data_IF_599066868115
#
_entry.id   IF_599066868115
#
_cell.length_a   1.000
_cell.length_b   1.000
_cell.length_c   1.000
_cell.angle_alpha   90.00
_cell.angle_beta   90.00
_cell.angle_gamma   90.00
#
_symmetry.space_group_name_H-M   'P 1'
#
loop_
_entity.id
_entity.type
_entity.pdbx_description
1 polymer ?
#
# COMPACT_ATOMS: atom_id res chain seq x y z
N UNK A 1 25.37 -5.74 10.31
CA UNK A 1 25.44 -5.86 8.72
C UNK A 1 24.77 -4.93 8.00
N UNK A 2 25.06 -4.30 7.21
CA UNK A 2 24.53 -3.42 6.50
C UNK A 2 23.95 -3.82 5.25
N UNK A 3 23.01 -4.58 5.73
CA UNK A 3 21.98 -4.89 4.26
C UNK A 3 21.38 -3.40 3.34
N UNK A 4 21.27 -3.76 1.86
CA UNK A 4 21.39 -2.15 1.23
C UNK A 4 19.41 -1.99 1.25
N UNK A 5 18.53 -3.24 1.05
CA UNK A 5 17.30 -3.33 1.69
C UNK A 5 16.44 -3.66 2.92
N UNK A 6 16.12 -2.27 3.45
CA UNK A 6 14.85 -2.51 4.59
C UNK A 6 13.48 -3.06 4.40
N UNK A 7 13.29 -4.29 4.61
CA UNK A 7 11.51 -4.31 4.51
C UNK A 7 11.35 -3.97 6.16
N UNK A 8 9.99 -3.76 6.58
CA UNK A 8 9.47 -3.12 7.57
C UNK A 8 7.75 -3.78 7.38
N UNK A 9 8.16 -4.91 8.30
CA UNK A 9 6.57 -5.80 8.52
C UNK A 9 5.64 -5.64 9.88
N UNK A 10 4.80 -4.59 10.03
CA UNK A 10 4.03 -4.45 10.91
C UNK A 10 3.19 -5.68 11.19
N UNK A 11 3.08 -6.05 12.21
CA UNK A 11 2.24 -7.18 12.56
C UNK A 11 1.68 -7.02 14.07
N UNK A 12 0.19 -7.32 14.43
CA UNK A 12 0.19 -7.41 15.55
C UNK A 12 -1.47 -8.36 16.05
N UNK A 13 -0.76 -9.64 16.83
CA UNK A 13 -1.81 -10.80 16.86
C UNK A 13 -2.65 -11.30 15.75
N UNK A 14 -1.78 -11.84 14.40
CA UNK A 14 -1.89 -12.34 13.17
C UNK A 14 -1.29 -13.30 13.34
N UNK A 15 -1.15 -14.39 13.86
CA UNK A 15 -0.82 -15.56 13.49
C UNK A 15 -0.61 -16.42 12.32
N UNK A 16 -1.97 -16.62 11.57
CA UNK A 16 -2.05 -17.03 10.13
C UNK A 16 -1.75 -16.24 9.17
N UNK A 17 -1.23 -15.03 9.67
CA UNK A 17 -0.45 -14.00 8.56
C UNK A 17 1.00 -13.86 8.49
N UNK A 18 1.44 -13.27 9.63
CA UNK A 18 2.84 -13.52 9.83
C UNK A 18 3.58 -14.56 8.98
N UNK A 19 3.56 -15.61 8.72
CA UNK A 19 3.95 -16.87 8.17
C UNK A 19 3.88 -16.15 6.66
N UNK A 20 3.31 -15.47 6.08
CA UNK A 20 2.57 -15.50 5.03
C UNK A 20 3.87 -14.66 4.57
N UNK A 21 4.00 -13.50 5.31
CA UNK A 21 5.18 -12.27 5.03
C UNK A 21 6.86 -12.72 5.26
N UNK A 22 6.92 -13.77 6.45
CA UNK A 22 8.26 -15.20 6.17
C UNK A 22 8.40 -15.93 4.98
N UNK A 23 7.11 -16.08 4.31
CA UNK A 23 7.62 -16.59 3.08
C UNK A 23 7.65 -16.14 1.76
N UNK A 24 6.56 -15.18 1.78
CA UNK A 24 7.29 -13.34 0.51
C UNK A 24 8.54 -13.48 0.75
N UNK A 25 9.50 -12.58 1.97
CA UNK A 25 10.59 -12.03 2.41
C UNK A 25 11.37 -13.18 2.08
N UNK A 26 11.39 -14.37 2.74
CA UNK A 26 12.77 -15.11 2.46
C UNK A 26 12.54 -15.99 1.04
N UNK A 27 11.10 -16.06 0.53
CA UNK A 27 11.20 -16.39 -1.54
C UNK A 27 11.94 -15.43 -2.46
N UNK A 28 12.24 -14.48 -1.63
CA UNK A 28 13.28 -13.63 -2.81
C UNK A 28 14.06 -13.67 -3.15
N UNK A 29 14.44 -13.43 -4.69
CA UNK A 29 15.91 -13.96 -5.34
C UNK A 29 17.00 -12.86 -4.78
N UNK A 30 16.55 -11.77 -4.26
CA UNK A 30 17.56 -10.75 -4.01
C UNK A 30 18.04 -10.71 -2.76
N UNK A 31 19.03 -11.11 -2.32
CA UNK A 31 19.08 -11.65 -0.88
C UNK A 31 20.48 -10.47 0.10
N UNK A 32 20.28 -9.11 -0.12
CA UNK A 32 21.01 -7.95 0.32
C UNK A 32 20.34 -6.99 1.04
N UNK A 33 19.47 -8.04 2.05
CA UNK A 33 18.06 -7.28 2.67
C UNK A 33 18.08 -7.44 4.26
N UNK A 34 17.22 -6.64 4.78
CA UNK A 34 17.27 -6.97 6.13
C UNK A 34 15.76 -7.08 6.61
N UNK A 35 15.31 -7.98 6.98
CA UNK A 35 13.62 -8.16 7.57
C UNK A 35 13.37 -7.50 9.04
N UNK A 36 12.80 -6.51 9.02
CA UNK A 36 12.67 -6.00 10.57
C UNK A 36 11.39 -5.93 10.72
N UNK A 37 10.65 -6.66 11.66
CA UNK A 37 9.62 -7.03 12.00
C UNK A 37 8.98 -6.01 13.20
N UNK A 38 7.77 -5.68 13.21
CA UNK A 38 7.25 -4.31 14.01
C UNK A 38 5.94 -4.90 15.28
N UNK A 39 6.71 -5.40 16.10
CA UNK A 39 5.28 -6.24 16.71
C UNK A 39 4.49 -5.34 17.59
N UNK A 40 3.49 -4.31 17.07
CA UNK A 40 2.61 -3.33 17.80
C UNK A 40 2.04 -3.30 18.90
N UNK A 41 2.76 -3.74 19.69
CA UNK A 41 1.55 -4.34 20.87
C UNK A 41 0.96 -5.28 20.77
N UNK A 42 1.23 -6.67 20.42
CA UNK A 42 0.86 -7.67 19.93
C UNK A 42 1.66 -9.18 21.33
N UNK A 43 1.14 -10.35 21.27
CA UNK A 43 2.21 -11.49 21.74
C UNK A 43 3.39 -11.51 21.50
N UNK A 44 4.40 -11.31 21.88
CA UNK A 44 5.80 -11.69 21.75
C UNK A 44 6.89 -13.14 21.17
N UNK A 45 6.12 -13.82 21.90
CA UNK A 45 6.23 -15.19 21.85
C UNK A 45 6.22 -15.74 20.22
N UNK A 46 5.28 -15.75 19.78
CA UNK A 46 5.03 -16.00 18.14
C UNK A 46 5.62 -15.33 17.04
N UNK A 47 5.89 -13.89 17.03
CA UNK A 47 6.63 -13.05 16.86
C UNK A 47 8.13 -13.81 17.02
N UNK A 48 8.37 -14.16 17.87
CA UNK A 48 10.27 -14.08 18.03
C UNK A 48 10.15 -15.68 17.47
N UNK A 49 9.22 -16.55 17.68
CA UNK A 49 9.32 -17.60 16.94
C UNK A 49 9.75 -17.59 15.48
N UNK A 50 8.78 -16.51 14.67
CA UNK A 50 8.64 -16.17 13.09
C UNK A 50 10.14 -15.69 12.82
N UNK A 51 10.22 -14.81 13.80
CA UNK A 51 11.51 -14.38 13.62
C UNK A 51 13.23 -15.55 13.30
N UNK A 52 12.90 -16.00 14.67
CA UNK A 52 13.97 -17.49 14.48
C UNK A 52 13.78 -18.18 13.38
N UNK A 53 12.43 -18.34 13.11
CA UNK A 53 12.57 -19.27 11.29
C UNK A 53 13.30 -18.43 10.70
N UNK A 54 12.65 -17.32 10.49
CA UNK A 54 13.53 -16.30 9.08
C UNK A 54 14.70 -16.31 9.33
N UNK A 55 16.01 -16.40 10.55
CA UNK A 55 17.10 -16.45 10.84
C UNK A 55 17.68 -17.92 10.18
N UNK A 56 17.10 -18.76 11.21
CA UNK A 56 17.30 -20.42 10.44
C UNK A 56 17.22 -20.36 8.69
N UNK A 57 15.97 -19.78 7.95
CA UNK A 57 16.50 -19.72 6.87
C UNK A 57 17.50 -18.60 5.76
N UNK A 58 18.11 -18.16 6.97
CA UNK A 58 19.10 -17.10 6.13
C UNK A 58 18.52 -15.92 5.87
N UNK A 59 17.55 -15.45 6.37
CA UNK A 59 16.77 -14.37 6.08
C UNK A 59 17.46 -13.55 7.26
N UNK A 60 18.40 -12.22 7.36
CA UNK A 60 18.80 -11.36 8.36
C UNK A 60 17.57 -10.57 8.69
N UNK A 61 17.35 -11.02 10.23
CA UNK A 61 15.75 -10.44 11.02
C UNK A 61 16.33 -9.70 12.25
N UNK A 62 15.56 -8.13 12.37
CA UNK A 62 15.35 -7.38 13.49
C UNK A 62 13.75 -7.65 13.81
N UNK A 63 13.93 -7.33 15.40
CA UNK A 63 12.41 -7.44 16.10
C UNK A 63 12.35 -6.20 16.93
N UNK A 64 11.24 -5.11 17.10
CA UNK A 64 10.72 -4.34 17.29
C UNK A 64 9.27 -4.90 17.94
N UNK A 65 9.67 -4.51 19.77
CA UNK A 65 8.30 -4.65 20.92
C UNK A 65 8.17 -3.55 21.08
N UNK A 66 7.13 -2.92 20.65
CA UNK A 66 6.24 -1.89 20.51
C UNK A 66 5.36 -2.36 22.08
N UNK A 67 5.27 -1.99 23.15
CA UNK A 67 4.90 -1.74 24.71
C UNK A 67 2.86 -2.16 24.70
N UNK A 68 2.16 -1.27 23.69
CA UNK A 68 1.02 -1.15 23.17
C UNK A 68 1.12 -0.54 21.71
N UNK A 69 -0.14 -0.46 21.36
CA UNK A 69 0.04 -0.17 19.92
C UNK A 69 -0.17 1.06 19.58
N UNK A 70 0.83 1.40 19.16
CA UNK A 70 1.07 2.65 18.37
C UNK A 70 0.56 3.45 17.26
N UNK A 71 0.01 2.45 16.35
CA UNK A 71 -1.09 2.06 15.59
C UNK A 71 0.69 2.34 14.26
N UNK A 72 -0.52 2.35 12.48
CA UNK A 72 0.54 1.23 11.58
C UNK A 72 1.57 2.72 11.42
N UNK A 73 1.72 3.77 11.39
CA UNK A 73 2.62 5.03 11.03
C UNK A 73 3.85 4.83 11.73
N UNK A 74 3.44 4.86 13.33
CA UNK A 74 4.21 4.67 14.17
C UNK A 74 5.24 3.56 14.56
N UNK A 75 4.57 2.51 13.96
CA UNK A 75 5.24 0.92 14.05
C UNK A 75 5.87 1.37 12.35
N UNK A 76 5.58 1.93 11.51
CA UNK A 76 6.46 1.69 10.47
C UNK A 76 7.88 2.46 10.40
N UNK A 77 7.74 3.90 11.56
CA UNK A 77 8.38 4.68 11.20
C UNK A 77 9.55 3.86 12.84
N UNK A 78 9.15 3.24 13.29
CA UNK A 78 9.92 2.58 14.27
C UNK A 78 11.08 1.60 13.61
N UNK A 79 10.18 0.41 13.13
CA UNK A 79 11.17 -0.54 11.96
C UNK A 79 12.23 0.30 10.78
N UNK A 80 11.83 1.28 10.30
CA UNK A 80 12.87 2.27 9.56
C UNK A 80 13.30 2.94 10.15
N UNK A 81 13.25 3.58 11.79
CA UNK A 81 14.51 4.07 12.64
C UNK A 81 15.71 2.70 13.25
N UNK A 82 14.92 1.30 13.16
CA UNK A 82 16.06 0.29 13.32
C UNK A 82 16.86 -0.29 12.20
N UNK A 83 16.83 0.34 11.03
CA UNK A 83 17.88 0.06 9.91
C UNK A 83 18.27 1.69 9.39
N UNK A 84 19.79 1.42 8.64
CA UNK A 84 20.89 1.70 7.57
C UNK A 84 20.11 1.59 6.62
N UNK A 85 19.76 1.20 5.78
CA UNK A 85 19.83 0.24 4.48
C UNK A 85 19.53 1.55 3.65
N UNK A 86 19.95 1.65 2.48
CA UNK A 86 19.68 2.35 0.98
C UNK A 86 18.11 2.25 0.86
N UNK A 87 17.53 1.22 0.66
CA UNK A 87 16.29 1.07 0.60
C UNK A 87 15.12 0.78 1.56
N UNK A 88 14.13 1.77 1.16
CA UNK A 88 12.68 0.76 2.53
C UNK A 88 11.48 0.86 1.63
N UNK A 89 10.84 -0.65 2.17
CA UNK A 89 9.31 -0.75 1.58
C UNK A 89 9.21 -1.06 2.77
N UNK A 90 7.69 -0.97 3.13
CA UNK A 90 6.36 -1.38 3.64
C UNK A 90 6.24 -2.60 3.27
N UNK A 91 6.22 -3.85 3.76
CA UNK A 91 5.39 -5.17 3.81
C UNK A 91 4.58 -5.43 4.62
N UNK A 92 3.09 -5.39 4.52
CA UNK A 92 2.02 -5.55 5.41
C UNK A 92 1.95 -7.19 5.77
N UNK A 93 1.77 -7.50 6.89
CA UNK A 93 1.96 -9.32 7.20
C UNK A 93 1.09 -9.78 6.46
N UNK A 94 0.11 -9.53 5.89
CA UNK A 94 -1.29 -9.98 5.36
C UNK A 94 -0.46 -10.27 3.70
N UNK A 95 0.00 -9.47 2.86
CA UNK A 95 0.47 -9.21 1.51
C UNK A 95 1.43 -10.03 0.89
N UNK A 96 1.87 -10.39 -0.16
CA UNK A 96 3.12 -10.86 -0.53
C UNK A 96 3.49 -10.70 -2.02
N UNK A 97 5.16 -11.29 -2.46
CA UNK A 97 5.65 -10.69 -3.60
C UNK A 97 5.61 -11.59 -4.57
N UNK A 98 6.20 -11.48 -5.55
CA UNK A 98 7.12 -12.66 -6.25
C UNK A 98 7.80 -12.91 -6.30
N UNK A 99 8.83 -13.57 -6.30
CA UNK A 99 10.46 -14.06 -6.14
C UNK A 99 11.16 -12.78 -6.50
N UNK A 100 10.74 -12.36 -7.51
CA UNK A 100 11.96 -11.19 -8.54
C UNK A 100 11.68 -9.30 -7.80
N UNK A 101 10.36 -9.49 -7.02
CA UNK A 101 10.35 -8.04 -6.79
C UNK A 101 11.41 -7.15 -6.30
N UNK A 102 12.21 -7.74 -5.26
CA UNK A 102 13.20 -6.88 -4.85
C UNK A 102 14.82 -6.64 -5.82
N UNK A 103 14.73 -7.54 -6.94
CA UNK A 103 15.88 -7.97 -7.72
C UNK A 103 15.39 -6.72 -8.78
N UNK A 104 13.96 -6.49 -9.29
CA UNK A 104 13.73 -5.65 -9.99
C UNK A 104 13.48 -4.47 -9.90
N UNK A 105 13.48 -4.27 -8.34
CA UNK A 105 12.86 -2.91 -7.82
C UNK A 105 14.00 -1.67 -7.67
N UNK A 106 15.29 -2.91 -7.38
CA UNK A 106 16.44 -2.65 -6.96
C UNK A 106 17.47 -1.65 -8.07
N UNK A 107 17.40 -3.04 -9.00
CA UNK A 107 17.74 -2.51 -10.60
C UNK A 107 17.52 -1.66 -11.02
N UNK A 108 16.15 -1.19 -10.96
CA UNK A 108 15.48 -0.02 -11.55
C UNK A 108 16.15 1.40 -10.85
N UNK A 109 16.16 1.51 -9.44
CA UNK A 109 16.58 2.27 -8.99
C UNK A 109 18.04 2.59 -8.81
N UNK A 110 18.94 1.39 -9.26
CA UNK A 110 20.07 1.66 -9.93
C UNK A 110 20.68 1.66 -11.06
N UNK A 111 19.54 1.67 -11.69
CA UNK A 111 19.94 2.30 -13.63
C UNK A 111 19.03 3.66 -13.59
N UNK A 112 18.02 4.09 -12.82
CA UNK A 112 17.72 5.51 -12.71
C UNK A 112 17.96 6.40 -11.64
N UNK A 113 19.11 6.70 -11.25
CA UNK A 113 19.00 7.55 -9.91
C UNK A 113 18.08 8.84 -9.66
N UNK A 114 17.51 9.68 -10.59
CA UNK A 114 16.66 10.44 -11.05
C UNK A 114 15.03 9.85 -10.05
N UNK A 115 14.98 8.77 -9.96
CA UNK A 115 14.15 8.31 -9.17
C UNK A 115 14.21 8.59 -7.93
N UNK A 116 13.49 8.30 -7.11
CA UNK A 116 13.13 8.66 -5.25
C UNK A 116 12.43 7.17 -4.85
N UNK A 117 12.36 6.87 -6.12
CA UNK A 117 10.84 5.59 -5.64
C UNK A 117 10.82 4.40 -6.78
N UNK A 118 10.32 3.63 -6.76
CA UNK A 118 9.48 2.68 -7.94
C UNK A 118 8.44 1.96 -7.54
N UNK A 119 7.70 1.93 -7.90
CA UNK A 119 6.64 1.01 -7.98
C UNK A 119 6.51 -0.33 -9.13
N UNK A 120 5.84 -1.45 -8.93
CA UNK A 120 5.28 -2.34 -9.19
C UNK A 120 3.63 -2.42 -9.99
N UNK A 121 3.37 -3.24 -10.70
CA UNK A 121 1.94 -3.22 -10.56
C UNK A 121 1.50 -4.14 -9.84
N UNK A 122 0.25 -4.46 -9.34
CA UNK A 122 -0.19 -5.11 -8.34
C UNK A 122 -1.73 -5.82 -8.51
N UNK A 123 -1.42 -7.48 -8.25
CA UNK A 123 -2.78 -8.06 -8.13
C UNK A 123 -3.48 -7.99 -6.84
N UNK A 124 -4.78 -7.80 -6.91
CA UNK A 124 -5.80 -7.68 -6.02
C UNK A 124 -5.56 -9.31 -5.55
N UNK A 125 -6.00 -9.72 -4.98
CA UNK A 125 -6.38 -11.22 -4.15
C UNK A 125 -7.64 -10.97 -3.13
N UNK A 126 -8.64 -11.56 -3.65
CA UNK A 126 -9.33 -11.70 -2.52
C UNK A 126 -9.57 -12.37 -1.98
N UNK A 127 -9.68 -12.54 -0.47
CA UNK A 127 -9.85 -14.07 0.61
C UNK A 127 -11.00 -13.76 1.71
N UNK A 128 -11.33 -14.83 1.96
CA UNK A 128 -11.72 -15.45 3.45
C UNK A 128 -11.36 -16.10 4.37
N UNK A 129 -11.36 -15.66 5.39
CA UNK A 129 -11.02 -16.34 6.95
C UNK A 129 -12.38 -17.58 7.06
N UNK A 130 -11.69 -19.01 7.11
CA UNK A 130 -12.40 -19.52 7.49
C UNK A 130 -11.49 -20.34 8.75
N UNK A 131 -12.69 -20.63 10.00
CA UNK A 131 -12.22 -21.07 11.20
C UNK A 131 -12.92 -22.45 10.75
N UNK A 132 -11.87 -23.36 11.06
CA UNK A 132 -12.47 -24.74 11.66
C UNK A 132 -11.78 -25.31 12.69
N UNK A 133 -11.94 -26.86 12.93
CA UNK A 133 -11.07 -27.49 14.31
C UNK A 133 -9.89 -27.48 14.21
N UNK A 134 -9.31 -27.17 13.35
CA UNK A 134 -7.95 -26.77 12.89
C UNK A 134 -6.74 -25.75 12.94
N UNK A 135 -8.36 -24.92 13.23
CA UNK A 135 -7.47 -23.09 13.20
C UNK A 135 -8.04 -22.27 12.41
N UNK A 136 -7.72 -21.03 12.31
CA UNK A 136 -8.00 -20.12 11.33
C UNK A 136 -7.26 -20.58 10.03
N UNK A 137 -8.11 -20.67 8.67
CA UNK A 137 -7.01 -20.70 7.67
C UNK A 137 -7.68 -19.58 6.71
N UNK A 138 -6.74 -19.32 5.82
CA UNK A 138 -7.40 -17.89 4.64
C UNK A 138 -7.08 -18.75 3.70
N UNK A 139 -8.44 -18.24 2.67
CA UNK A 139 -8.29 -18.67 1.96
C UNK A 139 -8.90 -18.05 0.47
N UNK A 140 -8.27 -17.96 -0.25
CA UNK A 140 -8.27 -17.40 -1.54
C UNK A 140 -9.75 -17.88 -2.56
N UNK A 141 -10.21 -16.59 -2.90
CA UNK A 141 -11.11 -17.05 -3.45
C UNK A 141 -11.65 -16.27 -4.90
N UNK A 142 -10.84 -15.05 -5.31
CA UNK A 142 -10.37 -14.40 -6.20
C UNK A 142 -9.40 -13.23 -6.54
N UNK A 143 -8.68 -13.38 -8.14
CA UNK A 143 -7.74 -11.92 -8.16
C UNK A 143 -8.28 -11.34 -9.31
N UNK A 144 -8.14 -10.48 -9.12
CA UNK A 144 -7.90 -9.39 -10.58
C UNK A 144 -6.73 -8.01 -10.16
N UNK A 145 -6.38 -7.71 -11.50
CA UNK A 145 -5.67 -6.69 -11.60
C UNK A 145 -5.93 -5.40 -10.29
N UNK A 146 -5.00 -4.90 -9.78
CA UNK A 146 -5.28 -3.45 -8.90
C UNK A 146 -4.84 -2.33 -9.60
N UNK A 147 -3.73 -2.23 -10.83
CA UNK A 147 -3.32 -1.22 -11.08
C UNK A 147 -2.60 -1.46 -12.18
N UNK A 148 -3.44 -2.05 -13.65
CA UNK A 148 -2.97 -2.72 -14.65
C UNK A 148 -2.70 -1.40 -15.57
N UNK A 149 -3.61 -0.01 -15.36
CA UNK A 149 -3.68 1.01 -16.26
C UNK A 149 -2.49 1.76 -15.88
N UNK A 150 -1.93 2.15 -14.46
CA UNK A 150 -1.18 2.97 -14.50
C UNK A 150 0.24 2.41 -14.71
N UNK A 151 0.99 3.14 -15.89
CA UNK A 151 2.46 3.86 -16.49
C UNK A 151 3.05 4.99 -15.99
N UNK A 152 2.54 5.37 -15.55
CA UNK A 152 3.57 7.00 -14.39
C UNK A 152 2.67 7.27 -13.37
N UNK A 153 3.11 8.10 -12.59
CA UNK A 153 2.76 8.31 -11.74
C UNK A 153 2.61 9.97 -11.67
N UNK A 154 1.48 10.52 -11.64
CA UNK A 154 1.73 11.70 -11.06
C UNK A 154 1.08 12.67 -10.33
N UNK A 155 1.48 13.60 -9.71
CA UNK A 155 0.95 14.35 -8.50
C UNK A 155 -0.32 14.89 -8.16
N UNK A 156 -0.77 14.87 -9.65
CA UNK A 156 -2.52 15.38 -9.91
C UNK A 156 -3.30 14.18 -9.50
N UNK A 157 -2.98 12.97 -9.97
CA UNK A 157 -3.81 12.18 -10.17
C UNK A 157 -3.48 11.29 -8.44
N UNK A 158 -2.30 11.35 -8.26
CA UNK A 158 -2.15 11.28 -6.63
C UNK A 158 -3.38 12.43 -5.81
N UNK A 159 -3.37 13.31 -6.30
CA UNK A 159 -3.87 14.33 -5.55
C UNK A 159 -5.39 13.94 -4.94
N UNK A 160 -6.28 13.12 -6.51
CA UNK A 160 -7.54 12.30 -5.88
C UNK A 160 -7.59 11.17 -5.47
N UNK A 161 -6.33 10.06 -5.41
CA UNK A 161 -6.57 9.26 -4.82
C UNK A 161 -5.04 8.04 -4.73
N UNK A 162 -5.18 7.63 -3.70
CA UNK A 162 -4.00 6.35 -4.00
C UNK A 162 -3.70 5.61 -5.09
N UNK A 163 -3.13 5.46 -5.80
CA UNK A 163 -3.10 4.77 -7.07
C UNK A 163 -2.33 3.46 -6.92
N UNK A 164 -1.20 2.95 -5.56
CA UNK A 164 -0.50 2.17 -5.79
C UNK A 164 -1.08 1.60 -4.22
N UNK A 165 -0.82 0.45 -3.52
CA UNK A 165 -0.81 -0.30 -1.98
C UNK A 165 0.88 0.04 -1.45
N UNK A 166 1.36 0.31 0.01
CA UNK A 166 2.42 0.46 0.13
C UNK A 166 3.34 -1.09 -0.14
N UNK A 167 3.13 -2.54 -0.17
CA UNK A 167 3.52 -3.27 -0.63
C UNK A 167 4.23 -3.41 -1.97
N UNK A 168 3.54 -1.92 -2.96
CA UNK A 168 4.38 -2.32 -4.32
C UNK A 168 4.99 -1.43 -4.47
N UNK A 169 5.68 -0.31 -3.33
CA UNK A 169 6.46 0.81 -3.06
C UNK A 169 8.03 0.79 -2.83
N UNK A 170 9.06 0.13 -3.44
CA UNK A 170 10.28 0.54 -2.85
C UNK A 170 11.15 1.86 -2.68
N UNK A 171 11.47 2.75 -1.88
CA UNK A 171 12.00 3.99 -2.14
C UNK A 171 13.58 4.17 -1.94
N UNK A 172 14.12 5.49 -1.99
CA UNK A 172 15.46 5.79 -1.21
C UNK A 172 15.40 6.33 -0.02
N UNK A 173 16.20 5.44 0.72
CA UNK A 173 15.79 6.38 2.21
C UNK A 173 16.02 7.31 2.40
N UNK A 174 17.16 7.91 1.32
CA UNK A 174 17.52 9.14 1.70
C UNK A 174 16.57 10.63 0.67
N UNK A 175 15.31 9.99 0.71
CA UNK A 175 13.91 10.74 0.72
C UNK A 175 13.35 11.48 1.67
N UNK A 176 14.04 10.76 3.32
CA UNK A 176 13.50 10.65 4.33
C UNK A 176 14.19 12.23 4.42
N UNK A 177 15.22 12.29 4.41
CA UNK A 177 15.94 14.00 4.65
C UNK A 177 15.20 14.97 4.32
N UNK A 178 14.67 14.95 3.21
CA UNK A 178 13.61 15.95 2.47
C UNK A 178 12.33 15.88 2.90
N UNK A 179 11.97 15.19 3.15
CA UNK A 179 10.45 15.04 3.39
C UNK A 179 9.94 14.39 4.57
N UNK A 180 11.26 13.97 5.23
CA UNK A 180 10.60 13.53 6.83
C UNK A 180 9.86 12.07 6.85
N UNK A 181 9.84 11.63 7.94
CA UNK A 181 8.98 9.97 8.61
C UNK A 181 7.19 9.59 7.81
N UNK A 182 6.60 8.64 8.18
CA UNK A 182 5.12 9.19 8.03
C UNK A 182 4.75 9.74 9.08
N UNK A 183 3.76 9.93 9.18
CA UNK A 183 2.79 11.42 10.26
C UNK A 183 2.01 9.70 10.98
N UNK A 184 2.57 10.05 12.14
CA UNK A 184 1.80 9.21 13.13
C UNK A 184 0.62 9.70 13.74
N UNK A 185 0.35 11.33 13.72
CA UNK A 185 -1.26 11.84 13.94
C UNK A 185 -2.37 11.03 13.07
N UNK A 186 -1.97 10.15 12.38
CA UNK A 186 -3.19 9.80 11.30
C UNK A 186 -3.58 8.46 11.45
N UNK A 187 -4.39 8.44 11.68
CA UNK A 187 -4.86 6.83 12.26
C UNK A 187 -5.10 5.68 10.52
N UNK A 188 -5.41 6.31 9.20
CA UNK A 188 -5.46 5.90 8.16
C UNK A 188 -5.54 6.72 7.29
N UNK A 189 -4.50 6.64 6.02
CA UNK A 189 -4.20 7.33 4.70
C UNK A 189 -2.65 8.06 5.36
N UNK A 190 -1.83 7.18 6.10
CA UNK A 190 -0.33 7.43 6.62
C UNK A 190 -0.11 7.52 5.07
N UNK A 191 0.25 6.83 4.63
CA UNK A 191 0.40 6.45 2.92
C UNK A 191 0.24 7.54 1.61
N UNK A 192 -0.78 7.64 1.75
CA UNK A 192 -1.49 8.35 0.69
C UNK A 192 -0.51 9.76 1.13
N UNK A 193 -0.68 10.73 2.45
CA UNK A 193 -0.07 11.60 2.76
C UNK A 193 1.30 11.33 2.90
N UNK A 194 1.74 10.52 2.79
CA UNK A 194 3.31 10.56 2.33
C UNK A 194 3.89 10.45 1.20
N UNK A 195 3.07 9.54 0.30
CA UNK A 195 3.66 9.54 -1.31
C UNK A 195 2.72 10.93 -2.14
N UNK A 196 1.84 12.01 -1.78
CA UNK A 196 2.14 13.35 -1.71
C UNK A 196 2.78 14.34 -1.39
N UNK A 197 3.88 14.12 -0.34
CA UNK A 197 5.02 14.64 0.19
C UNK A 197 5.60 14.31 -1.02
N UNK A 198 6.10 12.84 -1.32
CA UNK A 198 7.26 12.55 -2.02
C UNK A 198 7.29 12.43 -3.64
N UNK A 199 5.90 12.47 -3.92
CA UNK A 199 5.47 13.21 -5.51
C UNK A 199 5.76 14.86 -5.09
N UNK A 200 5.67 15.31 -4.67
CA UNK A 200 6.09 16.92 -4.12
C UNK A 200 7.63 17.57 -4.72
N UNK A 201 8.50 16.22 -4.70
CA UNK A 201 9.89 16.23 -4.70
C UNK A 201 10.12 15.48 -5.39
N UNK A 202 10.16 14.03 -5.84
CA UNK A 202 10.69 13.40 -5.89
C UNK A 202 9.90 12.29 -6.88
N UNK A 203 10.55 11.86 -8.20
CA UNK A 203 9.27 11.01 -9.08
C UNK A 203 9.65 9.84 -8.58
N UNK A 204 8.36 9.01 -9.09
CA UNK A 204 8.02 7.32 -8.97
C UNK A 204 7.99 6.81 -9.87
N UNK A 205 9.07 5.93 -10.20
CA UNK A 205 9.57 5.00 -11.82
C UNK A 205 7.95 3.83 -11.61
N UNK A 206 7.90 3.50 -12.39
CA UNK A 206 6.98 2.06 -12.63
C UNK A 206 7.32 0.77 -13.84
N UNK A 207 7.43 -0.02 -12.77
CA UNK A 207 7.69 -1.38 -13.42
C UNK A 207 6.25 -1.74 -13.25
N UNK A 208 5.91 -1.94 -15.03
CA UNK A 208 4.64 -2.86 -15.61
C UNK A 208 4.28 -4.21 -15.94
N UNK A 209 4.70 -5.12 -14.01
CA UNK A 209 4.68 -5.53 -14.57
C UNK A 209 3.93 -6.23 -12.94
N UNK A 210 2.95 -7.28 -12.62
CA UNK A 210 2.36 -7.65 -11.60
C UNK A 210 3.25 -8.58 -10.66
N UNK A 211 4.29 -7.66 -9.52
CA UNK A 211 5.10 -8.42 -8.85
C UNK A 211 4.65 -7.94 -7.45
N UNK A 212 3.59 -7.31 -6.68
CA UNK A 212 3.27 -7.22 -5.82
C UNK A 212 2.03 -7.96 -5.39
N UNK A 213 0.96 -8.42 -4.41
CA UNK A 213 -0.15 -8.51 -4.45
C UNK A 213 -0.47 -8.51 -3.21
N UNK A 214 -2.13 -7.82 -3.14
CA UNK A 214 -2.01 -7.04 -2.13
C UNK A 214 -3.77 -7.76 -1.68
N UNK A 215 -3.42 -8.03 -0.50
CA UNK A 215 -4.41 -9.09 0.00
C UNK A 215 -5.55 -8.67 0.78
N UNK A 216 -7.17 -9.19 0.13
CA UNK A 216 -8.50 -8.18 0.62
C UNK A 216 -9.19 -9.31 1.16
N UNK A 217 -9.77 -8.74 2.69
CA UNK A 217 -10.77 -9.50 3.35
C UNK A 217 -11.71 -8.69 3.96
N UNK A 218 -12.49 -8.01 2.86
CA UNK A 218 -13.31 -7.38 3.16
C UNK A 218 -14.83 -7.42 4.29
N UNK A 219 -15.13 -9.03 4.18
CA UNK A 219 -16.24 -9.76 4.86
C UNK A 219 -15.54 -9.58 6.10
N UNK A 220 -14.45 -9.11 6.64
CA UNK A 220 -13.20 -9.33 7.89
C UNK A 220 -13.36 -8.44 8.50
N UNK A 221 -13.72 -8.25 10.27
CA UNK A 221 -13.90 -7.06 11.41
C UNK A 221 -12.41 -7.83 12.08
N UNK A 222 -11.85 -6.96 12.52
CA UNK A 222 -10.99 -7.03 14.42
C UNK A 222 -9.65 -7.10 13.08
N UNK A 223 -9.01 -8.30 13.83
CA UNK A 223 -7.45 -8.49 13.96
C UNK A 223 -7.03 -8.63 12.42
N UNK A 224 -7.57 -9.58 11.77
CA UNK A 224 -7.91 -9.95 10.52
C UNK A 224 -8.62 -9.15 9.15
N UNK A 225 -9.27 -7.68 9.20
CA UNK A 225 -9.59 -7.31 8.73
C UNK A 225 -8.53 -6.14 8.53
N UNK A 226 -9.36 -5.70 6.87
CA UNK A 226 -8.38 -4.79 6.37
C UNK A 226 -8.80 -3.45 6.31
N UNK A 227 -7.94 -2.30 6.90
CA UNK A 227 -8.54 -1.02 6.88
C UNK A 227 -9.16 -0.70 5.86
N UNK A 228 -9.26 -0.86 4.74
CA UNK A 228 -10.08 0.02 4.07
C UNK A 228 -11.41 -0.62 4.03
N UNK A 229 -11.80 -2.02 4.26
CA UNK A 229 -13.33 -2.50 4.65
C UNK A 229 -14.05 -2.36 5.68
N UNK A 230 -13.14 -2.45 6.97
CA UNK A 230 -13.24 -2.37 8.01
C UNK A 230 -13.72 -0.99 8.77
N UNK A 231 -12.84 -0.05 8.26
CA UNK A 231 -12.86 1.43 8.71
C UNK A 231 -13.40 2.63 7.22
N UNK A 232 -14.35 2.34 6.72
CA UNK A 232 -14.91 3.14 5.59
C UNK A 232 -15.21 4.72 6.16
N UNK A 233 -15.61 5.08 7.48
CA UNK A 233 -15.65 6.18 8.23
C UNK A 233 -15.17 6.99 8.49
N UNK A 234 -13.69 6.42 8.66
CA UNK A 234 -12.67 6.53 9.23
C UNK A 234 -11.82 7.05 8.06
N UNK A 235 -11.83 6.34 6.72
CA UNK A 235 -11.16 6.79 5.43
C UNK A 235 -12.08 8.33 5.25
N UNK A 236 -13.13 8.16 5.27
CA UNK A 236 -13.78 9.52 4.29
C UNK A 236 -13.41 10.94 5.55
N UNK A 237 -13.46 10.69 6.87
CA UNK A 237 -13.28 11.75 8.20
C UNK A 237 -11.57 11.91 7.70
N UNK A 238 -10.64 11.17 7.93
CA UNK A 238 -9.59 11.59 7.56
C UNK A 238 -8.96 12.18 6.26
N UNK A 239 -9.49 11.04 5.32
CA UNK A 239 -9.52 12.55 3.80
C UNK A 239 -9.88 14.06 4.02
N UNK A 240 -10.88 14.10 4.69
CA UNK A 240 -11.23 14.99 4.87
C UNK A 240 -10.66 16.43 5.56
N UNK A 241 -9.57 15.73 6.58
CA UNK A 241 -8.60 16.41 7.52
C UNK A 241 -7.06 16.65 6.57
N UNK A 242 -6.56 15.77 6.39
CA UNK A 242 -5.53 15.71 5.47
C UNK A 242 -5.52 16.79 4.38
N UNK A 243 -6.70 16.59 3.44
CA UNK A 243 -7.38 17.98 2.69
C UNK A 243 -7.43 19.21 2.78
N UNK A 244 -7.71 19.10 4.04
CA UNK A 244 -8.30 20.68 4.75
C UNK A 244 -6.76 20.92 5.62
N UNK A 245 -6.39 19.90 6.58
CA UNK A 245 -4.99 20.46 6.64
C UNK A 245 -3.79 20.86 5.11
N UNK A 246 -3.83 20.76 4.58
CA UNK A 246 -2.59 20.86 3.08
C UNK A 246 -3.64 22.32 2.61
N UNK A 247 -4.92 22.58 2.55
CA UNK A 247 -5.37 23.59 2.42
C UNK A 247 -5.36 24.59 3.00
N UNK A 248 -5.09 25.00 4.27
CA UNK A 248 -4.99 25.27 5.75
C UNK A 248 -3.53 26.19 5.10
N UNK A 249 -2.57 25.08 5.13
CA UNK A 249 -1.18 25.61 5.10
C UNK A 249 -0.89 26.34 4.42
N UNK A 250 -1.58 26.46 2.66
CA UNK A 250 -1.35 27.01 1.55
C UNK A 250 -2.13 28.58 1.72
N UNK A 251 -3.00 28.51 2.23
CA UNK A 251 -3.69 29.44 2.58
C UNK A 251 -2.87 30.55 3.74
N UNK A 252 -2.52 30.06 4.81
CA UNK A 252 -1.58 30.57 5.70
C UNK A 252 0.08 31.24 5.06
N UNK A 253 0.06 30.44 4.27
CA UNK A 253 1.15 30.75 3.47
C UNK A 253 1.20 31.65 2.36
N UNK A 254 -0.01 31.97 2.06
CA UNK A 254 -0.12 32.88 0.95
C UNK A 254 -0.46 32.43 -0.61
N UNK A 255 0.05 31.17 -1.12
CA UNK A 255 0.12 30.50 -1.96
C UNK A 255 -0.54 29.26 -2.55
N UNK A 256 -0.54 29.21 -3.70
CA UNK A 256 -1.59 28.51 -4.15
C UNK A 256 -0.21 27.06 -4.66
N UNK A 257 -0.48 25.66 -3.88
CA UNK A 257 0.52 24.89 -3.62
C UNK A 257 -0.54 23.66 -3.31
N UNK A 258 0.07 22.66 -3.01
CA UNK A 258 -0.43 20.84 -2.51
C UNK A 258 -1.80 21.18 -2.07
N UNK A 259 -2.25 21.64 -1.21
CA UNK A 259 -3.76 22.21 -0.62
C UNK A 259 -4.34 22.54 -1.49
N UNK A 260 -4.35 23.17 -2.37
CA UNK A 260 -4.93 23.88 -3.76
C UNK A 260 -5.36 22.18 -4.49
N UNK A 261 -4.13 21.57 -5.01
CA UNK A 261 -4.19 21.01 -5.94
C UNK A 261 -5.27 19.91 -5.20
N UNK A 262 -5.12 18.85 -4.23
CA UNK A 262 -5.93 17.74 -3.37
C UNK A 262 -6.97 18.45 -3.19
N UNK A 263 -7.48 19.72 -3.49
CA UNK A 263 -8.94 20.25 -2.96
C UNK A 263 -9.53 20.24 -4.67
N UNK A 264 -8.64 20.47 -5.68
CA UNK A 264 -8.86 20.04 -7.28
C UNK A 264 -9.34 18.72 -7.04
N UNK A 265 -8.39 18.23 -7.03
CA UNK A 265 -8.61 16.37 -7.06
C UNK A 265 -9.86 15.97 -5.92
N UNK A 266 -10.20 16.38 -5.35
CA UNK A 266 -11.44 15.71 -4.28
C UNK A 266 -12.78 15.92 -5.55
N UNK A 267 -12.69 17.02 -5.91
CA UNK A 267 -13.63 17.85 -7.20
C UNK A 267 -14.02 17.02 -8.41
N UNK A 268 -12.93 16.51 -8.30
CA UNK A 268 -12.83 15.54 -9.75
C UNK A 268 -13.17 14.30 -9.49
N UNK A 269 -12.64 13.53 -7.84
CA UNK A 269 -13.35 12.37 -7.85
C UNK A 269 -14.78 12.65 -7.34
N UNK A 270 -15.25 13.60 -7.19
CA UNK A 270 -17.08 13.76 -6.73
C UNK A 270 -18.05 14.04 -7.90
N UNK A 271 -17.17 14.21 -9.14
CA UNK A 271 -17.76 14.00 -10.47
C UNK A 271 -17.63 13.28 -11.07
N UNK A 272 -16.67 12.48 -10.86
CA UNK A 272 -16.43 11.10 -11.90
C UNK A 272 -17.46 9.98 -11.49
N UNK A 273 -17.84 10.31 -9.71
CA UNK A 273 -18.62 9.46 -9.11
C UNK A 273 -20.18 9.89 -9.57
N UNK A 274 -20.28 11.09 -10.14
CA UNK A 274 -21.59 11.71 -9.94
C UNK A 274 -22.21 10.45 -11.76
N UNK A 275 -20.62 11.20 -12.32
CA UNK A 275 -21.28 10.93 -14.06
C UNK A 275 -21.10 9.72 -14.35
N UNK A 276 -20.75 8.48 -13.38
CA UNK A 276 -20.57 7.15 -13.37
C UNK A 276 -21.59 6.77 -13.98
N UNK A 277 -22.51 6.42 -13.06
CA UNK A 277 -24.02 6.08 -13.35
C UNK A 277 -24.92 6.80 -14.36
N UNK A 278 -24.61 7.53 -14.59
CA UNK A 278 -25.04 8.41 -16.06
C UNK A 278 -24.25 7.74 -17.44
N UNK A 279 -23.42 7.43 -17.28
CA UNK A 279 -22.42 7.15 -18.66
C UNK A 279 -22.24 5.42 -18.87
N UNK A 280 -22.85 4.85 -17.36
CA UNK A 280 -23.22 2.99 -17.57
C UNK A 280 -24.85 3.55 -18.06
N UNK A 281 -25.86 4.11 -17.73
CA UNK A 281 -27.00 4.34 -18.12
C UNK A 281 -26.65 4.46 -19.14
N UNK A 282 -26.34 5.76 -19.99
CA UNK A 282 -26.16 6.17 -21.68
C UNK A 282 -25.87 4.71 -22.41
N UNK A 283 -24.29 4.27 -21.99
CA UNK A 283 -24.29 2.73 -22.60
C UNK A 283 -25.10 1.94 -22.77
N UNK A 284 -25.73 1.64 -21.57
CA UNK A 284 -27.44 0.66 -21.48
C UNK A 284 -28.21 1.14 -22.78
N UNK A 285 -28.69 2.65 -22.54
CA UNK A 285 -29.91 2.68 -23.91
C UNK A 285 -29.16 3.03 -24.94
N UNK A 286 -28.01 3.13 -25.14
CA UNK A 286 -27.05 2.84 -26.60
C UNK A 286 -27.06 1.13 -26.89
N UNK A 287 -27.32 0.44 -26.06
CA UNK A 287 -27.28 -0.69 -26.32
C UNK A 287 -28.83 -1.09 -26.58
N UNK A 288 -29.66 -0.58 -26.31
CA UNK A 288 -31.01 -0.74 -26.43
C UNK A 288 -31.62 -0.31 -27.26
N UNK A 289 -31.25 0.83 -28.01
CA UNK A 289 -31.62 1.25 -29.30
C UNK A 289 -31.17 0.47 -30.59
N UNK A 290 -29.74 0.33 -30.21
CA UNK A 290 -29.36 -0.60 -30.84
C UNK A 290 -30.09 -2.19 -31.23
N UNK A 291 -30.45 -2.24 -29.98
CA UNK A 291 -31.44 -3.87 -30.27
C UNK A 291 -32.44 -3.32 -30.78
N UNK A 292 -33.10 -3.10 -30.25
CA UNK A 292 -34.83 -2.21 -31.04
C UNK A 292 -34.47 -1.97 -32.61
N UNK A 293 -33.20 -1.23 -32.85
CA UNK A 293 -33.01 -1.60 -34.83
C UNK A 293 -32.68 -2.90 -35.44
N UNK A 294 -32.48 -3.58 -34.53
CA UNK A 294 -32.21 -4.95 -35.23
C UNK A 294 -33.18 -5.72 -35.28
N UNK A 295 -33.96 -5.10 -34.19
CA UNK A 295 -35.57 -6.52 -34.26
C UNK A 295 -36.78 -5.65 -35.19
N UNK A 296 -36.04 -4.03 -35.74
CA UNK A 296 -37.17 -3.69 -36.56
C UNK A 296 -36.36 -3.88 -38.00
N UNK A 297 -35.71 -4.54 -38.37
CA UNK A 297 -35.17 -3.95 -39.67
C UNK A 297 -35.64 -5.89 -39.76
N UNK A 298 -35.94 -7.12 -39.48
CA UNK A 298 -36.03 -8.13 -39.76
C UNK A 298 -37.63 -8.61 -39.54
N UNK A 299 -38.66 -7.73 -39.57
CA UNK A 299 -39.94 -7.63 -40.58
C UNK A 299 -40.21 -7.18 -41.95
#
# INVERSE_FOLDING_TARGET
MQARVAIVTRTKNRPALLPRALASVGGQTYRDLLWVIVNDGGQRAPVEEIAAQARSAGVPTLVVHNEFSLGMEAASNAGIAESHSEFLIIHDDDDTWSPAFLEKTVSFLDGNPGYGGVITHTTRIDEKIVEDRFGTTVKEVGRTSYNSWLLSVHLSEMAEMNPFPPIAFLYRRSVLEAIGPYDISLAVLGDWEFNLRFLAKYDIGVIPEPLANYHWRPSVGGAYGNSVGAGIDKHVQWDAIVRNRLLRKDLEAGTVGLGHLVAAGRRQVSLNRMLYPLSVARGAAKRLVLGLRRVAGAA
#
